data_IF_926525860109
#
_entry.id   IF_926525860109
#
_cell.length_a   1.000
_cell.length_b   1.000
_cell.length_c   1.000
_cell.angle_alpha   90.00
_cell.angle_beta   90.00
_cell.angle_gamma   90.00
#
_symmetry.space_group_name_H-M   'P 1'
#
loop_
_entity.id
_entity.type
_entity.pdbx_description
1 polymer ?
#
# COMPACT_ATOMS: atom_id res chain seq x y z
N UNK A 1 11.36 8.96 -20.93
CA UNK A 1 10.96 9.84 -19.95
C UNK A 1 11.57 11.16 -18.95
N UNK A 2 12.59 10.23 -17.90
CA UNK A 2 13.55 10.83 -17.24
C UNK A 2 14.58 12.02 -18.23
N UNK A 3 14.90 11.16 -19.46
CA UNK A 3 15.82 12.20 -20.35
C UNK A 3 15.18 13.60 -21.17
N UNK A 4 13.91 13.67 -21.77
CA UNK A 4 12.59 14.42 -21.78
C UNK A 4 12.67 15.93 -21.17
N UNK A 5 12.68 15.07 -19.68
CA UNK A 5 12.37 15.90 -18.40
C UNK A 5 13.92 16.88 -18.27
N UNK A 6 14.85 15.99 -18.58
CA UNK A 6 16.16 17.06 -18.18
C UNK A 6 16.29 17.66 -19.25
N UNK A 7 15.73 17.74 -20.47
CA UNK A 7 16.13 18.61 -21.99
C UNK A 7 15.01 19.93 -21.63
N UNK A 8 13.70 19.87 -21.22
CA UNK A 8 12.58 20.80 -20.57
C UNK A 8 13.85 21.72 -19.90
N UNK A 9 14.15 21.20 -18.94
CA UNK A 9 14.69 22.05 -17.23
C UNK A 9 16.23 22.95 -17.82
N UNK A 10 17.06 21.76 -18.67
CA UNK A 10 17.95 22.15 -19.62
C UNK A 10 18.05 23.53 -20.45
N UNK A 11 16.64 23.92 -20.67
CA UNK A 11 16.48 25.04 -21.31
C UNK A 11 15.94 25.86 -20.98
N UNK A 12 15.84 25.95 -19.38
CA UNK A 12 15.39 26.55 -18.59
C UNK A 12 13.82 26.84 -18.21
N UNK A 13 13.11 25.59 -19.28
CA UNK A 13 11.61 25.70 -18.82
C UNK A 13 11.41 25.09 -17.72
N UNK A 14 10.55 25.59 -16.65
CA UNK A 14 10.58 25.59 -15.35
C UNK A 14 9.61 24.00 -15.74
N UNK A 15 9.59 22.99 -14.56
CA UNK A 15 9.11 21.71 -14.63
C UNK A 15 8.74 21.37 -12.75
N UNK A 16 7.40 20.85 -13.18
CA UNK A 16 6.91 20.31 -12.14
C UNK A 16 6.52 19.14 -12.07
N UNK A 17 7.08 17.94 -11.32
CA UNK A 17 6.93 16.89 -11.18
C UNK A 17 5.23 16.82 -10.06
N UNK A 18 4.64 15.79 -10.49
CA UNK A 18 3.29 15.41 -9.52
C UNK A 18 3.16 14.35 -9.23
N UNK A 19 2.73 13.83 -7.80
CA UNK A 19 2.71 12.41 -7.52
C UNK A 19 3.96 11.32 -7.56
N UNK A 20 4.30 11.07 -8.79
CA UNK A 20 5.20 10.09 -8.64
C UNK A 20 7.04 10.71 -8.80
N UNK A 21 7.92 10.53 -8.10
CA UNK A 21 8.85 11.18 -8.23
C UNK A 21 9.91 10.36 -9.16
N UNK A 22 11.00 10.95 -10.09
CA UNK A 22 11.72 10.39 -11.49
C UNK A 22 12.98 10.25 -10.58
N UNK A 23 13.85 9.50 -11.08
CA UNK A 23 15.59 9.26 -10.85
C UNK A 23 16.16 10.40 -11.60
N UNK A 24 16.25 12.20 -11.21
CA UNK A 24 16.63 12.65 -11.45
C UNK A 24 16.09 14.03 -10.75
N UNK A 25 17.31 15.05 -10.16
CA UNK A 25 17.31 16.26 -9.62
C UNK A 25 16.74 17.64 -10.41
N UNK A 26 16.89 17.36 -11.81
CA UNK A 26 16.63 18.01 -12.78
C UNK A 26 15.37 18.50 -12.62
N UNK A 27 14.59 19.01 -11.89
CA UNK A 27 13.14 19.60 -11.82
C UNK A 27 12.95 20.93 -10.96
N UNK A 28 11.79 21.32 -10.98
CA UNK A 28 11.92 22.92 -10.16
C UNK A 28 10.52 22.39 -8.99
N UNK A 29 10.49 21.80 -8.87
CA UNK A 29 9.57 21.72 -7.53
C UNK A 29 8.86 20.29 -8.10
N UNK A 30 8.83 19.62 -6.91
CA UNK A 30 7.89 18.17 -6.55
C UNK A 30 6.49 18.26 -5.86
N UNK A 31 5.13 18.24 -6.18
CA UNK A 31 3.92 18.15 -5.35
C UNK A 31 3.45 16.75 -5.08
N UNK A 32 3.67 16.10 -4.40
CA UNK A 32 2.98 14.70 -3.81
C UNK A 32 2.77 14.40 -2.13
N UNK A 33 2.29 13.12 -1.92
CA UNK A 33 2.22 12.56 -0.65
C UNK A 33 3.73 12.39 -0.11
N UNK A 34 3.92 12.69 1.21
CA UNK A 34 5.06 11.60 2.22
C UNK A 34 4.79 10.71 2.19
N UNK A 35 4.94 9.14 1.03
CA UNK A 35 4.96 8.12 1.09
C UNK A 35 5.37 7.42 2.13
N UNK A 36 6.20 7.69 2.62
CA UNK A 36 7.00 6.91 3.45
C UNK A 36 5.89 7.35 5.11
N UNK A 37 5.78 8.47 4.92
CA UNK A 37 4.84 8.50 6.33
C UNK A 37 3.68 8.13 6.05
N UNK A 38 2.87 8.10 4.88
CA UNK A 38 1.45 6.79 4.41
C UNK A 38 2.04 5.37 4.80
N UNK A 39 3.61 4.64 4.61
CA UNK A 39 3.88 3.59 5.29
C UNK A 39 3.60 3.35 6.52
N UNK A 40 3.87 4.57 7.03
CA UNK A 40 4.71 4.65 8.78
C UNK A 40 3.31 4.57 9.32
N UNK A 41 1.98 5.47 9.02
CA UNK A 41 0.93 5.40 9.36
C UNK A 41 0.05 4.29 9.22
N UNK A 42 -0.11 3.73 8.16
CA UNK A 42 -0.62 2.57 8.42
C UNK A 42 0.30 1.52 9.01
N UNK A 43 1.16 0.95 9.53
CA UNK A 43 1.69 0.25 10.59
C UNK A 43 1.22 0.58 11.61
N UNK A 44 1.50 1.95 12.30
CA UNK A 44 0.93 2.87 13.35
C UNK A 44 -0.71 2.49 13.40
N UNK A 45 -0.85 2.79 12.63
CA UNK A 45 -2.69 2.42 12.90
C UNK A 45 -3.14 0.94 13.29
N UNK A 46 -2.20 0.16 12.61
CA UNK A 46 -2.42 -1.01 12.84
C UNK A 46 -1.80 -1.84 14.20
N UNK A 47 -0.67 -1.12 14.69
CA UNK A 47 -0.14 -1.15 16.35
C UNK A 47 -0.91 -0.36 17.23
N UNK A 48 -1.63 0.43 16.68
CA UNK A 48 -3.14 0.98 17.97
C UNK A 48 -3.96 0.32 18.27
N UNK A 49 -4.36 -1.10 17.06
CA UNK A 49 -5.36 -1.74 17.72
C UNK A 49 -5.22 -2.64 18.21
N UNK A 50 -4.44 -2.76 19.58
CA UNK A 50 -3.24 -3.60 19.88
C UNK A 50 -4.47 -4.40 20.81
N UNK A 51 -5.15 -5.56 20.87
CA UNK A 51 -5.55 -6.60 21.74
C UNK A 51 -5.29 -8.07 21.40
N UNK A 52 -4.69 -8.52 19.98
CA UNK A 52 -4.35 -9.68 19.53
C UNK A 52 -3.24 -9.61 18.41
N UNK A 53 -2.59 -10.78 18.18
CA UNK A 53 -1.50 -10.39 17.37
C UNK A 53 -1.97 -9.87 16.04
N UNK A 54 -1.41 -9.16 14.93
CA UNK A 54 -1.77 -8.71 13.86
C UNK A 54 -0.63 -9.71 12.58
N UNK A 55 -1.61 -10.20 11.96
CA UNK A 55 -1.60 -10.78 10.60
C UNK A 55 -1.61 -10.33 9.28
N UNK A 56 -0.74 -9.75 8.52
CA UNK A 56 -1.18 -8.96 7.82
C UNK A 56 -0.52 -9.61 6.36
N UNK A 57 -1.36 -9.38 5.01
CA UNK A 57 -1.58 -9.67 3.87
C UNK A 57 -0.80 -7.98 3.34
N UNK A 58 0.19 -8.25 2.81
CA UNK A 58 0.07 -6.96 2.20
C UNK A 58 0.65 -6.98 0.65
N UNK A 59 -0.88 -6.09 0.21
CA UNK A 59 -1.19 -6.03 -1.42
C UNK A 59 0.10 -4.43 -1.97
N UNK A 60 1.05 -4.84 -3.26
CA UNK A 60 1.17 -4.00 -3.63
C UNK A 60 0.97 -3.23 -4.95
N UNK A 61 1.26 -2.62 -5.87
CA UNK A 61 1.46 -1.81 -6.74
C UNK A 61 2.29 -3.00 -7.97
N UNK A 62 2.18 -3.44 -8.91
CA UNK A 62 3.03 -4.01 -9.61
C UNK A 62 4.29 -3.42 -10.07
N UNK A 63 4.33 -2.27 -10.23
CA UNK A 63 5.37 -0.65 -10.58
C UNK A 63 6.39 -0.40 -9.72
N UNK A 64 7.81 -0.33 -10.11
CA UNK A 64 8.73 0.20 -9.22
C UNK A 64 8.26 1.86 -8.83
N UNK A 65 7.40 1.73 -8.83
CA UNK A 65 6.98 3.55 -8.57
C UNK A 65 7.25 4.42 -7.74
N UNK A 66 7.93 5.73 -6.75
CA UNK A 66 8.26 5.98 -5.41
C UNK A 66 6.96 5.74 -4.68
N UNK A 67 5.88 6.00 -4.67
CA UNK A 67 5.00 5.74 -3.94
C UNK A 67 4.92 4.11 -3.59
N UNK A 68 4.97 3.18 -4.34
CA UNK A 68 4.98 1.83 -3.68
C UNK A 68 6.31 1.22 -3.21
N UNK A 69 7.48 1.99 -3.11
CA UNK A 69 8.75 1.62 -3.09
C UNK A 69 8.48 2.51 -0.90
N UNK A 70 8.46 3.91 -1.17
CA UNK A 70 8.38 4.40 -0.03
C UNK A 70 7.10 4.14 0.85
N UNK A 71 5.78 4.01 0.53
CA UNK A 71 5.06 3.34 1.37
C UNK A 71 5.51 2.04 2.03
N UNK A 72 6.14 0.75 1.35
CA UNK A 72 6.49 -0.05 1.57
C UNK A 72 8.04 0.06 2.72
N UNK A 73 8.60 0.93 2.47
CA UNK A 73 9.88 1.29 3.49
C UNK A 73 9.40 1.67 4.62
N UNK A 74 8.32 2.49 4.48
CA UNK A 74 7.47 3.46 5.98
C UNK A 74 6.76 2.49 6.40
N UNK A 75 6.50 1.49 6.09
CA UNK A 75 5.47 0.24 6.60
C UNK A 75 6.40 -0.39 7.45
N UNK A 76 7.11 -0.99 6.91
CA UNK A 76 8.73 -1.94 7.54
C UNK A 76 9.17 -1.34 8.17
N UNK A 77 9.39 -0.08 8.20
CA UNK A 77 10.54 0.85 9.26
C UNK A 77 9.81 0.76 10.75
N UNK A 78 8.51 1.01 10.73
CA UNK A 78 7.85 0.81 11.96
C UNK A 78 7.68 -0.64 12.87
N UNK A 79 7.10 -1.63 11.66
CA UNK A 79 6.78 -3.10 12.12
C UNK A 79 7.62 -3.71 12.44
N UNK A 80 9.09 -3.35 12.01
CA UNK A 80 10.15 -4.23 12.52
C UNK A 80 10.63 -3.80 14.13
N UNK A 81 10.16 -3.11 14.76
CA UNK A 81 10.05 -2.96 16.00
C UNK A 81 8.64 -3.42 17.26
N UNK A 82 8.27 -4.31 15.84
CA UNK A 82 6.39 -4.40 16.75
C UNK A 82 6.59 -5.90 16.72
N UNK A 83 6.99 -6.79 17.58
CA UNK A 83 6.68 -8.22 17.67
C UNK A 83 5.44 -8.75 17.25
N UNK A 84 4.54 -7.80 17.88
CA UNK A 84 2.97 -8.63 17.64
C UNK A 84 2.46 -8.13 16.62
N UNK A 85 3.57 -7.71 15.15
CA UNK A 85 3.00 -7.98 14.06
C UNK A 85 3.84 -8.29 13.14
N UNK A 86 2.98 -9.26 12.15
CA UNK A 86 3.67 -9.68 11.12
C UNK A 86 3.08 -10.05 10.01
N UNK A 87 3.79 -9.71 8.90
CA UNK A 87 3.56 -9.84 7.04
C UNK A 87 3.84 -11.73 7.01
N UNK A 88 2.43 -12.06 6.62
CA UNK A 88 2.22 -13.22 6.51
C UNK A 88 2.37 -13.77 5.20
N UNK A 89 1.86 -12.88 4.24
CA UNK A 89 2.05 -12.73 2.74
C UNK A 89 1.86 -11.33 2.13
N UNK A 90 2.60 -11.58 0.72
CA UNK A 90 3.18 -10.17 0.22
C UNK A 90 2.92 -10.64 -1.41
N UNK A 91 2.12 -10.06 -2.16
CA UNK A 91 1.56 -10.41 -3.53
C UNK A 91 1.46 -8.57 -4.00
N UNK A 92 1.58 -8.89 -5.75
CA UNK A 92 1.16 -7.70 -6.29
C UNK A 92 0.00 -7.58 -6.42
N UNK A 93 -0.55 -6.21 -7.15
CA UNK A 93 -1.79 -5.96 -7.55
C UNK A 93 -2.61 -7.13 -8.60
N UNK A 94 -1.45 -7.34 -9.43
CA UNK A 94 -1.75 -8.37 -10.72
C UNK A 94 -1.98 -9.66 -10.24
N UNK A 95 -1.87 -10.29 -8.97
CA UNK A 95 -1.95 -11.22 -8.71
C UNK A 95 -3.31 -11.90 -8.05
N UNK A 96 -3.90 -11.03 -7.42
CA UNK A 96 -5.11 -10.53 -6.85
C UNK A 96 -6.23 -11.73 -6.92
N UNK A 97 -6.75 -11.91 -8.12
CA UNK A 97 -7.68 -12.85 -8.65
C UNK A 97 -7.58 -14.29 -8.32
N UNK A 98 -5.96 -14.29 -8.64
CA UNK A 98 -5.16 -15.48 -8.65
C UNK A 98 -4.93 -16.42 -7.53
N UNK A 99 -4.13 -15.09 -6.38
CA UNK A 99 -3.36 -15.39 -5.08
C UNK A 99 -4.63 -15.29 -4.11
N UNK A 100 -5.39 -14.05 -3.88
CA UNK A 100 -6.46 -13.83 -2.65
C UNK A 100 -7.13 -15.18 -2.57
N UNK A 101 -8.15 -15.70 -3.31
CA UNK A 101 -9.06 -16.56 -3.20
C UNK A 101 -8.24 -17.78 -2.35
N UNK A 102 -7.15 -18.17 -2.50
CA UNK A 102 -6.04 -19.16 -1.95
C UNK A 102 -5.42 -19.08 -1.24
N UNK A 103 -5.73 -17.30 -0.49
CA UNK A 103 -4.47 -17.40 0.89
C UNK A 103 -6.16 -17.14 1.58
N UNK A 104 -7.31 -16.21 1.51
CA UNK A 104 -8.35 -16.66 2.14
C UNK A 104 -9.01 -18.15 2.31
N UNK A 105 -8.96 -18.92 1.51
CA UNK A 105 -9.12 -20.84 1.91
C UNK A 105 -8.37 -20.64 2.86
N UNK A 106 -7.25 -20.28 2.82
CA UNK A 106 -6.25 -21.17 4.28
C UNK A 106 -6.24 -20.33 5.63
N UNK A 107 -6.89 -19.68 5.85
CA UNK A 107 -6.87 -18.88 6.81
C UNK A 107 -6.94 -19.34 8.09
N UNK A 108 -7.37 -20.87 8.31
CA UNK A 108 -7.16 -22.03 9.58
C UNK A 108 -6.04 -22.48 9.62
N UNK A 109 -5.05 -22.11 8.72
CA UNK A 109 -3.41 -22.45 8.65
C UNK A 109 -2.65 -21.63 9.36
N UNK A 110 -2.68 -20.54 8.08
CA UNK A 110 -1.88 -19.25 8.02
C UNK A 110 -3.18 -18.06 7.93
N UNK A 111 -3.48 -17.71 9.55
CA UNK A 111 -4.29 -16.71 9.69
C UNK A 111 -3.89 -15.24 9.06
N UNK A 112 -5.23 -13.98 8.88
CA UNK A 112 -4.65 -12.95 8.37
C UNK A 112 -6.05 -12.30 8.69
N UNK A 113 -5.98 -11.07 9.38
CA UNK A 113 -6.76 -10.15 10.15
C UNK A 113 -6.38 -8.73 9.84
N UNK A 114 -5.37 -8.19 8.57
CA UNK A 114 -5.32 -6.84 8.38
C UNK A 114 -4.83 -7.78 6.48
N UNK A 115 -5.31 -6.52 5.75
CA UNK A 115 -4.53 -6.28 4.17
C UNK A 115 -4.18 -4.84 4.20
N UNK A 116 -3.42 -5.12 3.90
CA UNK A 116 -2.61 -3.54 4.14
C UNK A 116 -2.52 -3.45 2.28
N UNK A 117 -3.30 -2.76 1.53
CA UNK A 117 -3.20 -2.54 0.33
C UNK A 117 -2.78 -1.21 0.17
N UNK A 118 -2.02 -0.84 -0.68
CA UNK A 118 -0.97 -0.01 -1.53
C UNK A 118 -2.14 1.40 -1.72
N UNK A 119 -3.09 1.06 -2.43
CA UNK A 119 -4.21 1.82 -2.44
C UNK A 119 -5.52 1.41 -2.14
N UNK A 120 -7.00 2.26 -2.63
CA UNK A 120 -8.15 2.02 -2.70
C UNK A 120 -8.97 0.77 -3.20
N UNK A 121 -8.33 0.87 -4.68
CA UNK A 121 -8.88 -0.01 -5.24
C UNK A 121 -8.13 -1.44 -5.28
N UNK A 122 -7.03 -0.96 -4.90
CA UNK A 122 -6.68 -3.11 -4.58
C UNK A 122 -7.42 -3.04 -3.09
N UNK A 123 -7.17 -2.31 -2.12
CA UNK A 123 -8.03 -2.75 -1.36
C UNK A 123 -9.88 -2.93 -1.16
N UNK A 124 -10.28 -2.53 -2.09
CA UNK A 124 -11.89 -2.50 -2.76
C UNK A 124 -12.27 -3.97 -3.51
N UNK A 125 -10.99 -4.41 -4.39
CA UNK A 125 -10.80 -5.75 -5.00
C UNK A 125 -10.76 -6.67 -4.13
N UNK A 126 -9.69 -6.48 -3.05
CA UNK A 126 -9.49 -7.15 -2.00
C UNK A 126 -10.62 -8.24 -1.38
N UNK A 127 -11.73 -7.16 -0.74
CA UNK A 127 -12.37 -6.78 0.00
C UNK A 127 -13.84 -7.54 -0.67
N UNK A 128 -13.79 -7.32 -2.09
CA UNK A 128 -15.11 -8.06 -3.01
C UNK A 128 -14.59 -9.26 -2.99
N UNK A 129 -13.48 -10.26 -3.05
CA UNK A 129 -13.08 -11.37 -2.76
C UNK A 129 -13.55 -12.08 -1.67
N UNK A 130 -12.68 -11.04 -0.21
CA UNK A 130 -13.03 -11.80 0.95
C UNK A 130 -14.78 -11.83 1.26
N UNK A 131 -15.40 -10.69 0.56
CA UNK A 131 -17.04 -11.08 1.09
C UNK A 131 -17.76 -11.85 0.10
N UNK A 132 -17.50 -12.13 -1.15
CA UNK A 132 -17.85 -13.69 -1.47
C UNK A 132 -17.59 -14.31 -1.43
N UNK A 133 -16.20 -14.54 -0.25
CA UNK A 133 -16.08 -15.88 0.59
C UNK A 133 -16.67 -15.68 2.28
N UNK A 134 -17.48 -14.75 2.14
CA UNK A 134 -17.95 -14.52 3.90
C UNK A 134 -16.83 -14.11 4.96
N UNK A 135 -15.29 -14.02 4.33
CA UNK A 135 -14.81 -13.46 5.89
C UNK A 135 -14.21 -12.50 5.65
N UNK A 136 -15.03 -11.25 5.23
CA UNK A 136 -14.82 -10.09 5.08
C UNK A 136 -14.86 -9.09 6.22
N UNK A 137 -15.87 -9.89 7.30
CA UNK A 137 -15.76 -9.06 8.89
C UNK A 137 -14.54 -9.26 9.33
N UNK A 138 -14.11 -10.61 9.39
CA UNK A 138 -13.01 -10.89 10.14
C UNK A 138 -11.86 -9.77 9.64
N UNK A 139 -11.36 -9.33 8.41
CA UNK A 139 -10.26 -8.93 8.23
C UNK A 139 -10.65 -7.36 8.01
N UNK A 140 -9.49 -6.45 8.41
CA UNK A 140 -10.01 -4.88 8.52
C UNK A 140 -9.00 -4.83 7.33
N UNK A 141 -9.23 -3.79 6.39
CA UNK A 141 -9.07 -3.02 5.17
C UNK A 141 -8.19 -1.93 5.04
N UNK A 142 -7.54 -1.39 4.83
CA UNK A 142 -6.66 0.04 4.64
C UNK A 142 -5.95 -0.31 3.20
N UNK A 143 -6.48 1.14 2.85
CA UNK A 143 -6.03 1.61 1.74
C UNK A 143 -5.64 2.63 1.64
N UNK A 144 -5.08 3.44 0.20
CA UNK A 144 -4.79 5.11 0.17
C UNK A 144 -5.29 5.60 -1.12
N UNK A 145 -5.66 6.67 -0.96
CA UNK A 145 -5.97 7.40 -1.79
C UNK A 145 -7.39 8.23 -2.10
N UNK A 146 -8.22 8.61 -0.87
CA UNK A 146 -9.26 8.97 -0.40
C UNK A 146 -10.48 8.21 -1.53
N UNK A 147 -10.57 7.44 -1.69
CA UNK A 147 -11.65 7.25 -2.99
C UNK A 147 -12.98 6.40 -1.96
N UNK A 148 -14.06 7.64 -1.71
CA UNK A 148 -14.89 7.15 -0.70
C UNK A 148 -15.47 5.72 -1.00
N UNK A 149 -15.26 4.85 -0.47
CA UNK A 149 -15.56 3.54 -0.44
C UNK A 149 -16.12 3.41 0.97
N UNK A 150 -16.88 3.17 1.00
CA UNK A 150 -17.81 2.70 2.44
C UNK A 150 -16.80 1.78 3.44
N UNK A 151 -15.88 1.03 2.92
CA UNK A 151 -15.17 -0.62 3.63
C UNK A 151 -13.90 -0.11 4.10
N UNK A 152 -13.16 1.37 4.14
CA UNK A 152 -11.91 1.81 3.78
C UNK A 152 -11.68 2.31 5.35
N UNK A 153 -10.90 2.43 6.08
CA UNK A 153 -10.37 2.47 7.41
C UNK A 153 -10.06 4.29 7.63
N UNK A 154 -9.59 4.88 6.49
CA UNK A 154 -8.77 5.60 5.95
C UNK A 154 -9.74 6.24 4.89
N UNK A 155 -11.10 7.20 5.10
CA UNK A 155 -11.85 7.99 4.30
C UNK A 155 -12.46 8.96 5.36
#
# INVERSE_FOLDING_TARGET
MVSVIEKAYDKGIPVIIMDRKINSQKFTAFIGANNLDVGRNAANYIASLNEKPSKILEIRGSDNSSPVIERHLGFHEIIYNEPNISVEYRINDEDIEQRVPQILDSLHVKPINFVYAFNDDIAYRTWKIAKSKGVEESIKFIGVDGLNVQIMVFN
#
